data_IF_698302494994
#
_entry.id   IF_698302494994
#
_cell.length_a   1.000
_cell.length_b   1.000
_cell.length_c   1.000
_cell.angle_alpha   90.00
_cell.angle_beta   90.00
_cell.angle_gamma   90.00
#
_symmetry.space_group_name_H-M   'P 1'
#
loop_
_entity.id
_entity.type
_entity.pdbx_description
1 polymer ?
#
# COMPACT_ATOMS: atom_id res chain seq x y z
N UNK A 1 31.17 -30.43 14.00
CA UNK A 1 29.74 -29.99 14.48
C UNK A 1 29.65 -28.66 13.59
N UNK A 2 29.65 -28.22 13.03
CA UNK A 2 29.83 -26.30 13.09
C UNK A 2 28.76 -25.79 14.16
N UNK A 3 29.36 -24.61 14.31
CA UNK A 3 28.52 -23.92 15.17
C UNK A 3 28.02 -22.96 14.11
N UNK A 4 26.50 -23.15 14.21
CA UNK A 4 25.57 -22.31 13.57
C UNK A 4 25.89 -21.16 13.85
N UNK A 5 26.54 -19.61 12.99
CA UNK A 5 26.70 -18.54 13.35
C UNK A 5 25.56 -18.28 14.11
N UNK A 6 25.52 -17.60 15.31
CA UNK A 6 24.69 -17.21 16.06
C UNK A 6 23.92 -16.05 15.02
N UNK A 7 22.98 -16.06 14.92
CA UNK A 7 22.38 -15.16 13.89
C UNK A 7 22.19 -13.78 14.91
N UNK A 8 22.70 -12.70 14.13
CA UNK A 8 22.65 -11.78 14.84
C UNK A 8 21.29 -10.68 14.87
N UNK A 9 20.61 -11.33 15.51
CA UNK A 9 19.10 -10.83 15.80
C UNK A 9 18.75 -9.20 15.22
N UNK A 10 19.41 -8.29 15.72
CA UNK A 10 19.19 -7.01 16.30
C UNK A 10 19.84 -6.44 14.94
N UNK A 11 20.75 -7.50 13.48
CA UNK A 11 21.07 -7.03 12.78
C UNK A 11 20.07 -7.23 11.63
N UNK A 12 19.38 -8.32 11.87
CA UNK A 12 18.41 -8.58 11.13
C UNK A 12 17.25 -8.00 11.04
N UNK A 13 16.88 -7.36 12.03
CA UNK A 13 15.62 -6.46 12.51
C UNK A 13 15.64 -5.09 11.49
N UNK A 14 16.87 -4.44 11.81
CA UNK A 14 17.53 -3.58 11.16
C UNK A 14 17.35 -3.54 9.76
N UNK A 15 18.05 -4.24 9.40
CA UNK A 15 17.86 -4.87 8.07
C UNK A 15 16.72 -4.87 7.54
N UNK A 16 15.38 -5.45 8.20
CA UNK A 16 14.36 -5.82 7.70
C UNK A 16 13.12 -4.99 8.16
N UNK A 17 13.76 -3.28 8.85
CA UNK A 17 12.72 -2.66 9.57
C UNK A 17 11.40 -3.05 10.12
N UNK A 18 11.93 -4.30 10.96
CA UNK A 18 11.02 -5.07 11.94
C UNK A 18 11.38 -4.40 13.38
N UNK A 19 10.38 -4.04 14.07
CA UNK A 19 10.57 -3.98 15.44
C UNK A 19 10.97 -5.79 16.22
N UNK A 20 11.70 -5.38 17.38
CA UNK A 20 11.61 -6.62 18.65
C UNK A 20 10.20 -7.41 18.77
N UNK A 21 9.40 -6.67 18.83
CA UNK A 21 7.85 -6.80 19.12
C UNK A 21 7.00 -7.35 17.92
N UNK A 22 7.30 -7.24 16.31
CA UNK A 22 7.32 -7.66 15.45
C UNK A 22 7.62 -9.21 15.25
N UNK A 23 9.06 -9.00 15.67
CA UNK A 23 9.40 -10.33 15.55
C UNK A 23 9.03 -11.50 16.59
N UNK A 24 9.05 -11.00 17.65
CA UNK A 24 7.96 -12.27 18.85
C UNK A 24 6.92 -12.32 18.18
N UNK A 25 5.93 -11.12 17.50
CA UNK A 25 4.81 -11.66 17.06
C UNK A 25 5.25 -13.03 16.02
N UNK A 26 6.14 -12.57 14.90
CA UNK A 26 6.31 -13.76 13.90
C UNK A 26 6.25 -15.26 14.39
N UNK A 27 7.58 -15.37 15.61
CA UNK A 27 7.88 -16.62 16.10
C UNK A 27 6.68 -17.20 16.37
N UNK A 28 6.01 -16.24 17.70
CA UNK A 28 4.55 -16.93 18.09
C UNK A 28 3.41 -17.58 16.82
N UNK A 29 3.55 -16.82 15.94
CA UNK A 29 2.54 -17.22 14.76
C UNK A 29 2.78 -18.49 13.79
N UNK A 30 4.39 -18.32 13.76
CA UNK A 30 4.87 -19.94 13.27
C UNK A 30 5.61 -21.00 13.84
N UNK A 31 5.44 -20.72 14.99
CA UNK A 31 5.83 -21.55 16.44
C UNK A 31 7.48 -22.06 16.03
N UNK A 32 7.86 -21.09 15.36
CA UNK A 32 9.67 -21.57 15.04
C UNK A 32 9.96 -20.61 14.41
N UNK A 33 11.24 -20.24 14.61
CA UNK A 33 12.37 -19.20 13.77
C UNK A 33 11.77 -18.64 12.59
N UNK A 34 11.67 -17.84 11.74
CA UNK A 34 11.38 -17.94 10.20
C UNK A 34 12.79 -17.54 9.67
N UNK A 35 12.74 -18.43 8.39
CA UNK A 35 13.86 -18.30 7.89
C UNK A 35 14.23 -16.93 6.82
N UNK A 36 15.17 -16.50 6.11
CA UNK A 36 15.16 -14.60 5.71
C UNK A 36 14.38 -14.55 4.92
N UNK A 37 13.83 -15.54 3.94
CA UNK A 37 12.30 -15.03 3.08
C UNK A 37 11.31 -15.31 3.33
N UNK A 38 10.89 -15.44 4.64
CA UNK A 38 10.10 -15.63 5.45
C UNK A 38 9.71 -14.01 6.49
N UNK A 39 10.76 -13.45 6.85
CA UNK A 39 11.52 -12.51 7.53
C UNK A 39 11.09 -10.96 5.92
N UNK A 40 11.53 -11.53 5.19
CA UNK A 40 11.27 -10.45 3.99
C UNK A 40 9.71 -10.42 3.50
N UNK A 41 9.33 -11.30 3.52
CA UNK A 41 7.96 -11.15 3.55
C UNK A 41 6.94 -10.67 4.73
N UNK A 42 7.14 -10.97 5.70
CA UNK A 42 6.60 -10.20 7.32
C UNK A 42 7.07 -8.38 7.01
N UNK A 43 8.46 -8.38 6.73
CA UNK A 43 8.74 -6.76 6.60
C UNK A 43 7.81 -5.83 5.78
N UNK A 44 7.80 -6.50 3.89
CA UNK A 44 6.93 -6.20 3.35
C UNK A 44 5.84 -5.60 3.59
N UNK A 45 4.87 -7.49 4.28
CA UNK A 45 3.93 -6.89 4.46
C UNK A 45 3.02 -6.17 5.84
N UNK A 46 4.02 -6.06 6.50
CA UNK A 46 3.30 -5.20 7.90
C UNK A 46 4.18 -4.14 7.63
N UNK A 47 5.15 -3.27 7.07
CA UNK A 47 5.09 -2.18 6.58
C UNK A 47 3.73 -1.19 6.63
N UNK A 48 4.03 -0.02 6.97
CA UNK A 48 3.05 0.73 7.14
C UNK A 48 2.00 0.68 5.73
N UNK A 49 2.84 0.85 4.54
CA UNK A 49 2.65 1.32 3.11
C UNK A 49 1.29 -0.23 2.80
N UNK A 50 1.32 -2.07 3.53
CA UNK A 50 0.45 -2.35 3.12
C UNK A 50 -0.23 -2.89 4.48
N UNK A 51 0.52 -2.75 5.05
CA UNK A 51 -1.01 -2.83 6.83
C UNK A 51 -1.51 -1.84 7.19
N UNK A 52 -1.45 -0.78 6.87
CA UNK A 52 -1.86 0.73 7.72
C UNK A 52 -2.09 0.41 9.27
N UNK A 53 -0.92 -0.01 9.86
CA UNK A 53 -1.29 -0.03 10.71
C UNK A 53 -1.18 0.88 12.09
N UNK A 54 -0.74 2.23 11.31
CA UNK A 54 -1.15 3.35 12.54
C UNK A 54 -2.43 3.86 11.48
N UNK A 55 -3.15 3.96 10.82
CA UNK A 55 -4.14 4.40 9.74
C UNK A 55 -5.54 4.07 9.94
N UNK A 56 -5.41 2.47 10.24
CA UNK A 56 -6.70 2.02 10.07
C UNK A 56 -7.66 1.71 11.11
N UNK A 57 -6.87 1.59 12.28
CA UNK A 57 -8.27 2.26 13.79
C UNK A 57 -9.03 3.87 12.85
N UNK A 58 -8.02 4.70 12.59
CA UNK A 58 -9.09 6.16 12.08
C UNK A 58 -9.69 5.87 11.11
N UNK A 59 -9.35 5.47 9.61
CA UNK A 59 -10.14 4.75 8.91
C UNK A 59 -11.28 4.35 9.24
N UNK A 60 -11.63 3.52 9.90
CA UNK A 60 -12.75 2.47 10.48
C UNK A 60 -13.94 2.97 10.70
N UNK A 61 -13.33 4.64 11.53
CA UNK A 61 -14.92 5.41 12.10
C UNK A 61 -15.74 6.06 11.05
N UNK A 62 -15.23 5.78 9.51
CA UNK A 62 -16.04 6.17 8.23
C UNK A 62 -17.52 5.75 7.95
N UNK A 63 -18.58 6.11 7.55
CA UNK A 63 -19.17 5.36 7.06
C UNK A 63 -18.87 4.88 5.86
N UNK A 64 -19.48 3.63 5.39
CA UNK A 64 -18.66 2.71 4.32
C UNK A 64 -20.14 1.66 4.03
N UNK A 65 -21.41 1.98 4.47
CA UNK A 65 -22.74 1.23 4.12
C UNK A 65 -23.62 2.28 3.58
N UNK A 66 -24.30 2.14 2.39
CA UNK A 66 -25.79 2.87 1.98
C UNK A 66 -26.29 2.02 0.67
N UNK A 67 -27.68 2.01 0.57
CA UNK A 67 -28.31 1.17 -0.13
C UNK A 67 -27.57 0.90 -1.52
N UNK A 68 -27.03 2.16 -2.21
CA UNK A 68 -26.12 2.12 -3.26
C UNK A 68 -24.68 2.00 -3.33
N UNK A 69 -24.02 1.13 -2.44
CA UNK A 69 -23.11 0.95 -2.66
C UNK A 69 -22.47 -0.53 -2.99
N UNK A 70 -21.86 -0.85 -4.08
CA UNK A 70 -22.32 -2.40 -4.52
C UNK A 70 -20.63 -2.97 -3.39
N UNK A 71 -19.79 -2.41 -3.56
CA UNK A 71 -18.44 -2.76 -2.73
C UNK A 71 -17.96 -1.51 -1.97
N UNK A 72 -17.88 -1.88 -0.58
CA UNK A 72 -16.98 -0.86 -0.07
C UNK A 72 -15.48 -1.19 0.39
N UNK A 73 -14.94 -0.70 1.46
CA UNK A 73 -13.28 -0.86 1.47
C UNK A 73 -13.31 -2.45 1.96
N UNK A 74 -12.69 -2.81 1.00
CA UNK A 74 -11.69 -4.34 1.57
C UNK A 74 -11.62 -5.21 0.00
N UNK A 75 -12.00 -4.17 -1.37
CA UNK A 75 -11.61 -4.99 -2.45
C UNK A 75 -10.32 -3.90 -3.22
N UNK A 76 -10.47 -4.22 -3.90
CA UNK A 76 -9.46 -3.20 -5.05
C UNK A 76 -9.91 -1.85 -5.37
N UNK A 77 -11.11 -1.63 -5.76
CA UNK A 77 -12.05 -0.38 -5.66
C UNK A 77 -13.29 -0.48 -5.24
N UNK A 78 -13.47 0.68 -4.47
CA UNK A 78 -14.94 1.53 -4.21
C UNK A 78 -15.49 1.08 -5.75
N UNK A 79 -16.80 0.35 -5.01
CA UNK A 79 -18.02 0.70 -6.46
C UNK A 79 -20.02 1.29 -5.82
N UNK A 80 -20.59 1.93 -6.71
CA UNK A 80 -21.66 2.63 -6.03
C UNK A 80 -22.71 2.01 -7.41
N UNK A 81 -23.87 2.11 -7.57
CA UNK A 81 -25.05 1.71 -8.53
C UNK A 81 -25.31 3.22 -8.75
N UNK A 82 -25.65 3.80 -10.28
CA UNK A 82 -25.53 4.58 -10.39
C UNK A 82 -26.96 4.67 -11.03
N UNK A 83 -27.85 3.76 -11.27
CA UNK A 83 -28.45 3.27 -11.83
C UNK A 83 -29.21 2.36 -13.44
N UNK A 84 -30.05 1.95 -13.56
CA UNK A 84 -30.33 1.88 -15.06
C UNK A 84 -29.32 0.35 -15.45
N UNK A 85 -28.72 -0.18 -14.34
CA UNK A 85 -28.05 -1.41 -14.68
C UNK A 85 -26.22 -1.10 -14.58
N UNK A 86 -26.39 -0.04 -14.17
CA UNK A 86 -24.62 0.35 -14.39
C UNK A 86 -24.39 0.95 -12.88
N UNK A 87 -22.75 0.83 -12.60
CA UNK A 87 -22.06 1.03 -11.79
C UNK A 87 -20.57 2.07 -12.10
N UNK A 88 -20.78 3.22 -10.56
CA UNK A 88 -19.18 3.42 -10.96
C UNK A 88 -18.59 3.20 -9.89
N UNK A 89 -17.47 2.96 -10.73
CA UNK A 89 -16.09 2.39 -9.99
C UNK A 89 -15.16 3.46 -9.75
N UNK A 90 -14.87 3.47 -8.46
CA UNK A 90 -13.83 4.24 -8.04
C UNK A 90 -12.31 4.32 -7.10
N UNK A 91 -11.14 4.73 -7.54
CA UNK A 91 -10.15 4.67 -6.72
C UNK A 91 -9.29 5.71 -6.77
N UNK A 92 -8.76 5.94 -5.54
CA UNK A 92 -7.56 7.11 -5.75
C UNK A 92 -6.28 6.28 -4.96
N UNK A 93 -5.16 6.19 -5.13
CA UNK A 93 -4.10 6.37 -4.94
C UNK A 93 -2.95 7.45 -4.79
N UNK A 94 -1.70 6.77 -4.58
CA UNK A 94 -0.53 8.30 -4.57
C UNK A 94 0.42 7.44 -4.92
N UNK A 95 1.49 7.98 -5.01
CA UNK A 95 2.54 7.71 -5.60
C UNK A 95 3.84 8.61 -5.27
N UNK A 96 4.07 9.08 -3.96
CA UNK A 96 4.22 10.35 -3.87
C UNK A 96 6.18 9.93 -3.94
N UNK A 97 6.63 9.02 -2.76
CA UNK A 97 7.97 8.85 -2.69
C UNK A 97 8.74 8.52 -4.05
N UNK A 98 8.36 8.06 -4.82
CA UNK A 98 8.96 7.71 -5.75
C UNK A 98 8.65 8.58 -6.87
N UNK A 99 7.93 9.16 -7.23
CA UNK A 99 7.37 10.49 -8.46
C UNK A 99 8.69 11.70 -7.64
N UNK A 100 9.25 12.00 -5.88
CA UNK A 100 10.29 12.96 -5.64
C UNK A 100 10.99 12.42 -6.07
N UNK A 101 11.67 11.20 -6.69
CA UNK A 101 12.66 10.52 -6.70
C UNK A 101 13.10 10.78 -8.22
N UNK A 102 12.00 10.56 -8.81
CA UNK A 102 11.87 10.25 -10.73
C UNK A 102 10.35 10.27 -10.69
N UNK A 103 10.23 11.75 -11.52
CA UNK A 103 9.07 12.79 -11.52
C UNK A 103 7.94 12.02 -12.78
N UNK A 104 8.98 11.49 -13.73
CA UNK A 104 7.78 11.24 -14.97
C UNK A 104 7.53 9.40 -14.56
N UNK A 105 8.79 8.78 -14.63
CA UNK A 105 7.83 7.40 -14.47
C UNK A 105 7.21 7.43 -12.89
N UNK A 106 7.57 7.99 -11.78
CA UNK A 106 6.70 7.76 -10.58
C UNK A 106 5.34 7.83 -10.70
N UNK A 107 5.10 9.32 -11.30
CA UNK A 107 3.64 9.56 -12.16
C UNK A 107 3.39 8.20 -13.45
N UNK A 108 4.00 7.68 -13.93
CA UNK A 108 3.09 7.20 -14.84
C UNK A 108 2.98 5.24 -14.01
N UNK A 109 3.92 5.01 -13.16
CA UNK A 109 3.58 4.24 -12.86
C UNK A 109 2.54 4.01 -11.68
N UNK A 110 2.27 5.23 -11.25
CA UNK A 110 1.39 5.56 -10.08
C UNK A 110 -0.51 5.72 -10.93
N UNK A 111 0.11 6.41 -12.12
CA UNK A 111 -1.51 6.29 -12.98
C UNK A 111 -1.37 4.51 -13.20
N UNK A 112 -1.13 4.16 -13.82
CA UNK A 112 -0.78 2.84 -14.45
C UNK A 112 -1.56 1.52 -13.04
N UNK A 113 -1.18 1.84 -11.98
CA UNK A 113 -1.17 0.98 -10.73
C UNK A 113 -2.89 1.52 -10.38
N UNK A 114 -3.31 2.85 -10.50
CA UNK A 114 -4.94 3.12 -10.26
C UNK A 114 -5.69 2.47 -11.22
N UNK A 115 -5.22 2.62 -12.52
CA UNK A 115 -5.92 1.76 -14.10
C UNK A 115 -6.14 0.30 -13.88
N UNK A 116 -5.12 0.02 -13.24
CA UNK A 116 -5.18 -1.78 -12.77
C UNK A 116 -6.23 -2.06 -12.28
N UNK A 117 -6.58 -1.37 -10.97
CA UNK A 117 -7.56 -1.58 -9.70
C UNK A 117 -8.85 -1.66 -10.46
N UNK A 118 -9.33 -0.74 -11.31
CA UNK A 118 -10.43 -0.25 -11.98
C UNK A 118 -10.12 -1.47 -12.97
N UNK A 119 -9.76 -2.05 -13.60
CA UNK A 119 -9.53 -3.30 -14.52
C UNK A 119 -9.96 -4.42 -13.96
N UNK A 120 -9.29 -4.75 -12.50
CA UNK A 120 -9.55 -5.86 -11.62
C UNK A 120 -11.11 -6.21 -10.99
N UNK A 121 -10.99 -4.81 -11.45
CA UNK A 121 -12.56 -5.11 -10.35
C UNK A 121 -14.08 -5.09 -11.53
N UNK A 122 -12.98 -5.70 -13.08
CA UNK A 122 -14.24 -5.88 -14.36
C UNK A 122 -15.01 -4.66 -14.73
N UNK A 123 -14.49 -3.63 -14.19
CA UNK A 123 -14.55 -2.16 -14.95
C UNK A 123 -13.96 -1.66 -16.48
N UNK A 124 -14.25 -0.87 -17.11
CA UNK A 124 -13.75 -0.02 -17.46
C UNK A 124 -13.68 1.50 -17.59
N UNK A 125 -12.12 1.75 -17.10
CA UNK A 125 -11.61 2.94 -17.04
C UNK A 125 -12.26 4.12 -17.96
N UNK A 126 -12.81 4.93 -17.79
CA UNK A 126 -13.50 6.14 -18.79
C UNK A 126 -12.72 7.43 -18.43
N UNK A 127 -12.43 7.60 -17.12
CA UNK A 127 -11.74 8.83 -16.96
C UNK A 127 -10.35 8.49 -15.72
N UNK A 128 -9.44 9.66 -15.76
CA UNK A 128 -8.40 9.65 -14.75
C UNK A 128 -8.33 10.86 -14.34
N UNK A 129 -7.99 11.52 -12.99
CA UNK A 129 -7.84 12.43 -12.11
C UNK A 129 -6.33 12.81 -11.85
N UNK A 130 -5.45 13.81 -12.36
CA UNK A 130 -4.72 13.96 -11.17
C UNK A 130 -4.57 14.91 -10.10
N UNK A 131 -4.08 14.64 -8.93
CA UNK A 131 -3.96 15.86 -7.84
C UNK A 131 -2.63 15.90 -7.29
N UNK A 132 -2.18 16.60 -7.96
CA UNK A 132 -0.36 17.36 -7.66
C UNK A 132 -0.53 18.31 -6.96
N UNK A 133 0.89 18.47 -5.99
CA UNK A 133 0.96 19.28 -5.31
C UNK A 133 2.43 19.59 -5.32
N UNK A 134 3.31 20.60 -5.32
CA UNK A 134 4.45 20.85 -5.51
C UNK A 134 4.75 22.00 -4.04
N UNK A 135 6.24 22.22 -4.39
CA UNK A 135 6.57 23.37 -3.35
C UNK A 135 6.36 24.56 -4.39
N UNK A 136 7.26 25.34 -4.07
CA UNK A 136 7.28 26.75 -4.57
C UNK A 136 8.48 26.51 -6.01
N UNK A 137 7.32 26.94 -7.18
CA UNK A 137 8.11 26.96 -8.51
C UNK A 137 9.23 27.66 -9.14
N UNK A 138 9.57 28.51 -7.88
CA UNK A 138 11.14 28.89 -8.10
C UNK A 138 12.17 28.36 -7.64
N UNK A 139 11.78 27.29 -6.78
CA UNK A 139 12.93 26.23 -6.43
C UNK A 139 13.47 25.81 -7.62
N UNK A 140 15.10 25.20 -7.69
CA UNK A 140 15.34 24.16 -8.98
C UNK A 140 14.76 23.20 -8.67
N UNK A 141 14.76 22.06 -7.14
CA UNK A 141 14.63 20.68 -7.04
C UNK A 141 12.51 20.46 -7.82
N UNK A 142 11.75 21.87 -7.68
CA UNK A 142 10.29 21.91 -8.27
C UNK A 142 10.26 21.95 -9.85
N UNK A 143 11.21 22.71 -10.78
CA UNK A 143 11.72 22.88 -11.83
C UNK A 143 11.38 21.79 -12.74
N UNK A 144 12.27 20.63 -12.19
CA UNK A 144 12.81 19.47 -13.13
C UNK A 144 11.83 18.11 -12.49
#
# INVERSE_FOLDING_TARGET
MNKQEERNLKKILEENDLTDSEYKKIVKTLKREPNDVELGLYSAMWSEHCSYKSSKPVLSIFPTQAEWVLFGPGENAGAIDIGEGLAMVMKIESHNHPSAVEPFHGAATGSGGVVRDILAMGARPVALLGSLRFGNFEDSHVKY
#
